data_IF_312036897186
#
_entry.id   IF_312036897186
#
_cell.length_a   1.000
_cell.length_b   1.000
_cell.length_c   1.000
_cell.angle_alpha   90.00
_cell.angle_beta   90.00
_cell.angle_gamma   90.00
#
_symmetry.space_group_name_H-M   'P 1'
#
loop_
_entity.id
_entity.type
_entity.pdbx_description
1 polymer ?
#
# COMPACT_ATOMS: atom_id res chain seq x y z
N UNK A 1 6.87 -11.13 -7.91
CA UNK A 1 7.67 -9.98 -7.70
C UNK A 1 8.11 -9.63 -6.49
N UNK A 2 9.53 -9.15 -6.09
CA UNK A 2 9.84 -8.44 -4.71
C UNK A 2 9.63 -6.98 -5.12
N UNK A 3 8.51 -6.36 -4.39
CA UNK A 3 7.95 -5.19 -5.08
C UNK A 3 8.53 -3.85 -3.87
N UNK A 4 8.68 -4.60 -2.58
CA UNK A 4 9.06 -2.86 -1.82
C UNK A 4 10.22 -3.12 -1.41
N UNK A 5 11.43 -4.48 -2.44
CA UNK A 5 13.00 -4.14 -2.40
C UNK A 5 13.10 -5.23 -1.41
N UNK A 6 12.73 -5.98 -1.20
CA UNK A 6 13.55 -7.12 0.28
C UNK A 6 14.47 -7.83 0.13
N UNK A 7 15.03 -8.07 -1.45
CA UNK A 7 16.35 -8.79 -2.03
C UNK A 7 17.23 -7.31 -2.16
N UNK A 8 16.93 -6.22 -2.58
CA UNK A 8 17.81 -5.22 -2.46
C UNK A 8 18.28 -4.84 -0.95
N UNK A 9 17.57 -4.35 -0.17
CA UNK A 9 17.87 -4.56 1.27
C UNK A 9 18.59 -5.66 2.21
N UNK A 10 18.27 -6.80 1.36
CA UNK A 10 19.08 -7.75 2.07
C UNK A 10 20.59 -7.46 1.29
N UNK A 11 20.71 -7.37 -0.15
CA UNK A 11 22.23 -6.91 -0.57
C UNK A 11 22.61 -5.56 -0.11
N UNK A 12 22.11 -5.05 0.30
CA UNK A 12 22.62 -3.40 0.63
C UNK A 12 23.68 -3.69 2.22
N UNK A 13 22.44 -4.90 3.19
CA UNK A 13 23.75 -5.42 4.12
C UNK A 13 24.35 -6.34 4.02
N UNK A 14 24.60 -6.68 2.77
CA UNK A 14 25.64 -7.42 2.70
C UNK A 14 25.32 -9.28 3.04
N UNK A 15 23.84 -9.54 3.07
CA UNK A 15 23.05 -10.61 3.78
C UNK A 15 23.16 -11.91 3.04
N UNK A 16 23.40 -12.75 3.05
CA UNK A 16 23.80 -13.96 1.79
C UNK A 16 21.91 -14.91 1.67
N UNK A 17 21.36 -14.68 0.86
CA UNK A 17 20.20 -15.15 0.70
C UNK A 17 19.64 -15.86 -0.36
N UNK A 18 18.60 -16.89 -0.80
CA UNK A 18 18.52 -18.03 -1.70
C UNK A 18 17.05 -17.39 -1.85
N UNK A 19 17.36 -17.29 -3.46
CA UNK A 19 15.48 -17.09 -3.93
C UNK A 19 15.41 -18.64 -4.68
N UNK A 20 14.02 -18.84 -3.87
CA UNK A 20 13.12 -19.68 -5.21
C UNK A 20 12.07 -19.17 -5.33
N UNK A 21 11.77 -20.11 -6.11
CA UNK A 21 9.92 -20.09 -6.80
C UNK A 21 9.29 -20.63 -5.89
N UNK A 22 8.05 -19.81 -5.57
CA UNK A 22 7.01 -20.53 -4.88
C UNK A 22 6.58 -21.89 -5.30
N UNK A 23 6.00 -23.03 -4.24
CA UNK A 23 5.74 -23.98 -4.85
C UNK A 23 4.12 -23.78 -5.27
N UNK A 24 3.82 -24.27 -7.04
CA UNK A 24 2.98 -24.19 -7.47
C UNK A 24 2.38 -22.59 -8.02
N UNK A 25 1.09 -22.09 -8.32
CA UNK A 25 0.67 -20.81 -8.27
C UNK A 25 0.53 -20.68 -6.84
N UNK A 26 0.35 -19.34 -6.63
CA UNK A 26 0.17 -18.36 -4.98
C UNK A 26 -1.35 -18.54 -4.86
N UNK A 27 -1.74 -18.78 -5.97
CA UNK A 27 -3.33 -19.08 -5.19
C UNK A 27 -3.55 -20.79 -5.07
N UNK A 28 -2.94 -21.62 -4.66
CA UNK A 28 -2.50 -22.76 -4.50
C UNK A 28 -2.56 -23.30 -3.08
N UNK A 29 -2.82 -24.24 -2.43
CA UNK A 29 -3.07 -24.63 -1.18
C UNK A 29 -1.37 -24.67 -0.42
N UNK A 30 -0.55 -25.45 -1.64
CA UNK A 30 0.94 -25.17 -1.29
C UNK A 30 1.23 -24.01 -1.18
N UNK A 31 1.22 -22.62 -2.04
CA UNK A 31 1.61 -21.80 -1.26
C UNK A 31 1.12 -20.89 -0.05
N UNK A 32 -0.44 -21.03 0.02
CA UNK A 32 -1.31 -20.26 1.01
C UNK A 32 -0.69 -20.66 2.63
N UNK A 33 -0.51 -22.42 2.73
CA UNK A 33 0.14 -22.60 3.70
C UNK A 33 1.09 -21.91 3.77
N UNK A 34 2.12 -21.59 2.88
CA UNK A 34 2.66 -20.68 3.71
C UNK A 34 2.34 -18.95 3.84
N UNK A 35 2.42 -18.34 3.20
CA UNK A 35 1.84 -17.23 3.19
C UNK A 35 -0.01 -17.09 2.43
N UNK A 36 -0.86 -16.95 3.74
CA UNK A 36 -2.32 -16.44 3.44
C UNK A 36 -2.83 -15.88 2.43
N UNK A 37 -1.86 -14.74 2.62
CA UNK A 37 -2.28 -13.92 1.66
C UNK A 37 -1.82 -13.85 0.24
N UNK A 38 -1.48 -15.16 -0.03
CA UNK A 38 -0.79 -15.46 -1.59
C UNK A 38 -0.13 -14.30 -2.57
N UNK A 39 0.64 -13.75 -1.53
CA UNK A 39 1.62 -12.59 -1.66
C UNK A 39 3.55 -12.96 -2.29
N UNK A 40 3.93 -11.81 -2.56
CA UNK A 40 5.38 -12.23 -3.01
C UNK A 40 5.90 -10.81 -2.43
N UNK A 41 7.11 -11.19 -2.29
CA UNK A 41 7.62 -11.65 -1.35
C UNK A 41 7.67 -12.05 -0.02
N UNK A 42 7.90 -13.64 0.21
CA UNK A 42 7.81 -13.85 1.69
C UNK A 42 9.25 -14.79 2.02
N UNK A 43 9.80 -14.00 3.63
CA UNK A 43 10.64 -14.17 3.63
C UNK A 43 10.67 -15.59 4.68
N UNK A 44 11.41 -16.83 4.86
CA UNK A 44 11.59 -17.86 5.76
C UNK A 44 12.57 -17.68 6.03
N UNK A 45 13.20 -16.46 7.45
CA UNK A 45 14.43 -16.64 8.26
C UNK A 45 14.81 -17.95 8.97
N UNK A 46 15.57 -19.05 9.16
CA UNK A 46 15.99 -20.07 9.65
C UNK A 46 17.13 -19.25 11.09
N UNK A 47 17.02 -19.90 11.90
CA UNK A 47 18.03 -19.29 13.15
C UNK A 47 18.91 -20.54 13.43
N UNK A 48 20.18 -20.45 13.76
CA UNK A 48 20.79 -21.50 14.51
C UNK A 48 20.51 -22.38 14.99
N UNK A 49 19.42 -21.42 16.51
CA UNK A 49 18.71 -22.54 16.91
C UNK A 49 17.60 -23.64 16.93
N UNK A 50 17.84 -23.64 15.27
CA UNK A 50 16.53 -24.85 15.13
C UNK A 50 15.38 -23.68 14.46
N UNK A 51 14.88 -22.62 15.25
CA UNK A 51 13.88 -21.78 14.93
C UNK A 51 13.76 -21.61 13.40
N UNK A 52 12.43 -21.60 12.89
CA UNK A 52 12.35 -20.43 11.76
C UNK A 52 11.19 -19.57 11.81
N UNK A 53 11.34 -18.29 11.41
CA UNK A 53 9.88 -17.66 11.34
C UNK A 53 9.92 -17.05 9.63
N UNK A 54 8.04 -17.11 9.49
CA UNK A 54 8.18 -16.70 8.25
C UNK A 54 7.66 -15.11 7.77
N UNK A 55 8.04 -14.45 7.34
CA UNK A 55 7.51 -13.10 7.41
C UNK A 55 6.75 -12.67 5.80
N UNK A 56 5.38 -12.98 5.52
CA UNK A 56 4.35 -12.56 4.44
C UNK A 56 4.64 -11.01 4.31
N UNK A 57 4.93 -9.50 4.79
CA UNK A 57 5.26 -8.40 4.70
C UNK A 57 6.21 -7.76 4.30
N UNK A 58 6.19 -7.46 3.20
CA UNK A 58 7.77 -7.05 2.16
C UNK A 58 8.46 -5.93 3.58
N UNK A 59 7.33 -5.09 3.76
CA UNK A 59 8.09 -3.85 5.10
C UNK A 59 8.34 -4.10 6.29
N UNK A 60 7.74 -5.25 7.14
CA UNK A 60 7.95 -6.09 8.07
C UNK A 60 9.70 -6.46 8.06
N UNK A 61 9.55 -7.19 6.80
CA UNK A 61 10.58 -8.03 6.51
C UNK A 61 12.03 -6.89 5.90
N UNK A 62 11.81 -5.54 5.58
CA UNK A 62 13.10 -4.19 5.80
C UNK A 62 12.82 -4.07 7.24
N UNK A 63 12.36 -3.65 8.05
CA UNK A 63 12.26 -3.84 9.54
C UNK A 63 12.93 -4.85 10.44
N UNK A 64 12.61 -6.19 9.74
CA UNK A 64 12.96 -7.25 10.04
C UNK A 64 15.07 -7.35 10.15
N UNK A 65 15.48 -6.88 8.95
CA UNK A 65 16.50 -6.64 8.65
C UNK A 65 17.60 -5.60 9.35
N UNK A 66 17.25 -4.90 8.99
CA UNK A 66 17.48 -3.79 9.88
C UNK A 66 17.32 -4.22 11.38
N UNK A 67 16.93 -4.81 12.26
CA UNK A 67 17.02 -5.07 13.53
C UNK A 67 17.88 -6.54 13.86
N UNK A 68 18.32 -7.60 12.61
CA UNK A 68 18.63 -8.62 13.23
C UNK A 68 19.94 -8.42 12.37
N UNK A 69 20.34 -7.57 11.77
CA UNK A 69 21.50 -7.21 11.63
C UNK A 69 22.79 -6.15 11.88
N UNK A 70 22.26 -5.95 13.23
CA UNK A 70 22.83 -4.67 13.34
C UNK A 70 24.48 -4.48 12.82
N UNK A 71 25.07 -3.51 12.51
CA UNK A 71 26.24 -3.00 12.01
C UNK A 71 26.94 -2.99 10.68
N UNK A 72 25.44 -3.42 9.93
CA UNK A 72 25.45 -3.70 8.52
C UNK A 72 25.13 -2.12 8.18
N UNK A 73 25.26 -2.07 6.86
CA UNK A 73 24.43 -0.92 5.85
C UNK A 73 23.37 -0.77 6.53
N UNK A 74 23.16 0.57 7.46
CA UNK A 74 22.17 0.70 8.14
C UNK A 74 21.05 1.89 6.92
N UNK A 75 19.79 0.72 7.07
CA UNK A 75 18.62 1.16 6.35
C UNK A 75 17.05 2.39 6.47
N UNK A 76 17.53 2.13 8.38
CA UNK A 76 16.63 3.14 8.97
C UNK A 76 17.36 4.29 9.90
N UNK A 77 17.36 5.48 10.02
CA UNK A 77 18.15 6.49 10.60
C UNK A 77 18.16 6.02 12.01
N UNK A 78 19.02 6.84 12.95
CA UNK A 78 19.85 5.94 14.18
C UNK A 78 18.33 6.13 15.10
N UNK A 79 18.41 6.05 16.07
CA UNK A 79 17.23 6.24 17.50
C UNK A 79 18.00 7.74 18.21
N UNK A 80 19.07 8.17 17.54
CA UNK A 80 19.71 9.69 17.85
C UNK A 80 18.92 10.49 17.09
N UNK A 81 18.74 10.52 15.90
CA UNK A 81 17.60 10.67 14.92
C UNK A 81 16.32 10.75 14.86
N UNK A 82 15.33 10.66 16.06
CA UNK A 82 14.11 9.69 15.45
C UNK A 82 13.43 11.03 14.56
N UNK A 83 13.21 12.43 14.57
CA UNK A 83 12.83 12.71 13.34
C UNK A 83 12.67 12.18 11.75
N UNK A 84 14.04 11.87 11.32
CA UNK A 84 14.72 11.29 9.86
C UNK A 84 13.67 9.59 10.06
N UNK A 85 14.32 9.05 11.39
CA UNK A 85 13.50 7.59 11.59
C UNK A 85 12.47 7.42 11.81
N UNK A 86 11.51 8.87 11.86
CA UNK A 86 10.03 8.55 11.67
C UNK A 86 9.43 8.65 9.99
N UNK A 87 10.54 9.95 9.86
CA UNK A 87 9.94 10.31 8.10
C UNK A 87 10.53 9.46 7.80
N UNK A 88 11.31 8.70 7.53
CA UNK A 88 11.98 7.61 6.75
C UNK A 88 10.35 6.49 6.43
N UNK A 89 10.09 5.57 7.89
CA UNK A 89 9.10 5.05 8.21
C UNK A 89 7.83 5.33 7.71
N UNK A 90 7.24 6.75 7.50
CA UNK A 90 6.11 7.25 7.53
C UNK A 90 6.09 7.22 6.04
N UNK A 91 7.47 7.08 5.20
CA UNK A 91 7.23 7.38 3.63
C UNK A 91 7.52 6.01 3.08
N UNK A 92 8.08 4.97 3.68
CA UNK A 92 7.76 3.57 3.58
C UNK A 92 6.76 3.17 3.38
N UNK A 93 5.28 3.45 4.48
CA UNK A 93 4.54 3.23 4.67
C UNK A 93 3.49 3.66 4.19
N UNK A 94 3.79 5.02 3.44
CA UNK A 94 2.65 6.01 2.20
C UNK A 94 2.96 4.78 1.13
N UNK A 95 4.08 4.07 0.53
CA UNK A 95 4.28 3.77 -0.22
C UNK A 95 3.47 2.14 0.00
N UNK A 96 4.12 1.58 1.07
CA UNK A 96 3.43 0.04 1.22
C UNK A 96 2.22 0.24 1.44
N UNK A 97 0.97 0.93 1.65
CA UNK A 97 -0.05 1.44 2.25
C UNK A 97 -1.26 1.91 1.07
N UNK A 98 -1.05 2.75 1.09
CA UNK A 98 -1.52 3.96 -0.22
C UNK A 98 -1.20 3.71 -1.42
N UNK A 99 0.25 3.28 -1.96
CA UNK A 99 0.56 2.68 -3.38
C UNK A 99 0.40 1.35 -3.49
N UNK A 100 1.50 0.23 -3.30
CA UNK A 100 1.68 -0.89 -3.68
C UNK A 100 0.69 -1.48 -4.12
N UNK A 101 -0.41 -1.78 -2.87
CA UNK A 101 -1.17 -2.62 -2.64
C UNK A 101 -2.01 -2.84 -4.00
N UNK A 102 -2.52 -1.09 -4.47
CA UNK A 102 -3.62 -0.73 -4.90
C UNK A 102 -3.06 -1.29 -6.70
N UNK A 103 -2.12 -0.79 -6.70
CA UNK A 103 -0.61 -0.75 -8.36
C UNK A 103 -0.38 -2.68 -8.01
N UNK A 104 -0.95 -3.57 -7.58
CA UNK A 104 -0.40 -5.28 -7.72
C UNK A 104 -1.63 -5.54 -8.63
N UNK A 105 -1.07 -7.02 -9.28
CA UNK A 105 -1.78 -7.43 -10.26
C UNK A 105 -3.30 -8.23 -9.93
N UNK A 106 -3.16 -8.23 -8.94
CA UNK A 106 -4.65 -8.96 -7.79
C UNK A 106 -5.80 -7.64 -8.14
N UNK A 107 -4.80 -6.60 -7.52
CA UNK A 107 -6.15 -5.46 -7.50
C UNK A 107 -6.30 -5.26 -9.13
N UNK A 108 -5.66 -4.81 -9.77
CA UNK A 108 -5.35 -4.32 -11.26
C UNK A 108 -6.56 -5.69 -11.95
N UNK A 109 -6.33 -6.61 -12.00
CA UNK A 109 -7.10 -7.72 -12.91
C UNK A 109 -8.70 -8.13 -12.34
N UNK A 110 -8.74 -7.00 -10.91
CA UNK A 110 -10.33 -7.35 -10.32
C UNK A 110 -10.71 -5.76 -11.23
N UNK A 111 -10.02 -4.52 -11.20
CA UNK A 111 -10.91 -3.71 -12.00
C UNK A 111 -10.78 -3.91 -13.33
N UNK A 112 -10.40 -4.82 -13.41
CA UNK A 112 -10.51 -4.83 -15.16
C UNK A 112 -11.85 -6.20 -15.34
N UNK A 113 -11.69 -7.52 -14.29
CA UNK A 113 -13.25 -8.04 -13.95
C UNK A 113 -14.55 -7.23 -13.77
N UNK A 114 -14.16 -6.09 -13.57
CA UNK A 114 -15.67 -4.77 -13.22
C UNK A 114 -15.42 -4.40 -14.65
N UNK A 115 -14.79 -4.13 -16.02
CA UNK A 115 -15.09 -4.00 -17.19
C UNK A 115 -14.37 -2.59 -17.27
N UNK A 116 -13.52 -2.51 -16.19
CA UNK A 116 -13.03 -0.52 -16.08
C UNK A 116 -11.29 -0.85 -16.91
N UNK A 117 -10.97 0.28 -16.80
CA UNK A 117 -9.38 0.15 -17.71
C UNK A 117 -8.50 0.40 -16.96
N UNK A 118 -8.01 -1.09 -16.24
CA UNK A 118 -7.09 -1.29 -14.89
C UNK A 118 -5.22 -0.41 -15.51
N UNK A 119 -4.74 -0.03 -16.58
CA UNK A 119 -4.31 0.88 -16.69
C UNK A 119 -4.54 2.65 -16.36
N UNK A 120 -5.83 3.00 -17.31
CA UNK A 120 -6.40 4.40 -16.65
C UNK A 120 -6.15 4.35 -15.17
N UNK A 121 -6.57 3.40 -14.43
CA UNK A 121 -6.65 3.52 -12.99
C UNK A 121 -5.28 3.64 -12.70
N UNK A 122 -4.20 2.39 -12.54
CA UNK A 122 -2.84 2.45 -12.21
C UNK A 122 -1.99 3.45 -12.66
N UNK A 123 -2.36 3.81 -13.87
CA UNK A 123 -1.29 5.27 -14.09
C UNK A 123 -1.86 6.43 -13.13
N UNK A 124 -3.45 7.06 -13.32
CA UNK A 124 -3.83 7.36 -12.04
C UNK A 124 -3.60 7.91 -10.92
N UNK A 125 -4.01 6.85 -10.63
CA UNK A 125 -3.78 6.34 -8.77
C UNK A 125 -1.93 6.87 -8.72
N UNK A 126 -1.37 6.37 -9.42
CA UNK A 126 0.19 6.20 -9.47
C UNK A 126 0.86 8.30 -9.30
N UNK A 127 0.13 8.20 -10.46
CA UNK A 127 0.42 10.57 -10.62
C UNK A 127 -0.15 10.93 -9.45
N UNK A 128 -1.39 10.60 -8.76
CA UNK A 128 -1.89 11.54 -7.30
C UNK A 128 -1.25 11.00 -6.02
N UNK A 129 -0.45 10.00 -6.17
CA UNK A 129 0.26 9.50 -5.58
C UNK A 129 1.45 9.74 -5.25
N UNK A 130 2.22 9.74 -6.01
CA UNK A 130 3.68 10.76 -6.13
C UNK A 130 3.62 12.03 -5.80
N UNK A 131 2.17 12.90 -6.44
CA UNK A 131 1.98 14.00 -6.03
C UNK A 131 2.32 14.22 -4.24
N UNK A 132 1.43 13.28 -3.91
CA UNK A 132 1.48 13.43 -2.03
C UNK A 132 2.83 12.95 -1.39
N UNK A 133 3.97 12.08 -2.49
CA UNK A 133 4.82 11.54 -1.74
C UNK A 133 5.69 12.45 -2.08
N UNK A 134 5.73 13.52 -3.54
CA UNK A 134 6.70 14.94 -3.39
C UNK A 134 6.72 15.88 -2.39
N UNK A 135 5.46 15.83 -2.33
CA UNK A 135 4.66 16.97 -0.81
C UNK A 135 5.67 16.61 0.13
N UNK A 136 5.13 15.17 0.63
CA UNK A 136 5.90 14.60 2.05
C UNK A 136 7.38 14.65 2.09
N UNK A 137 8.32 15.03 0.99
CA UNK A 137 9.40 15.01 0.94
C UNK A 137 10.25 15.55 0.97
N UNK A 138 9.64 17.43 0.48
CA UNK A 138 9.96 18.32 -0.13
C UNK A 138 11.19 19.41 1.20
N UNK A 139 11.03 19.23 2.67
CA UNK A 139 11.24 19.75 3.58
C UNK A 139 12.49 18.67 4.43
N UNK A 140 12.22 17.59 3.66
CA UNK A 140 13.20 16.44 4.33
C UNK A 140 14.27 15.93 3.21
N UNK A 141 13.61 15.53 2.33
CA UNK A 141 15.12 15.40 1.19
C UNK A 141 16.63 16.07 1.02
N UNK A 142 17.22 15.53 1.15
CA UNK A 142 18.84 15.81 0.85
C UNK A 142 19.13 15.07 -0.44
N UNK A 143 20.31 14.21 -0.33
CA UNK A 143 20.48 13.34 -1.66
C UNK A 143 19.55 12.32 -1.99
N UNK A 144 18.58 11.83 -0.78
CA UNK A 144 17.85 10.82 -0.83
C UNK A 144 16.16 11.34 -0.45
N UNK A 145 15.38 10.21 -0.05
CA UNK A 145 14.01 10.73 -0.09
C UNK A 145 14.26 11.31 2.05
N UNK A 146 15.13 11.03 2.98
CA UNK A 146 15.41 11.55 4.07
C UNK A 146 17.29 11.96 4.27
N UNK A 147 17.21 13.47 4.16
CA UNK A 147 18.72 13.93 4.32
C UNK A 147 19.67 12.92 2.85
N UNK A 148 21.12 12.78 3.54
CA UNK A 148 21.85 12.35 2.15
C UNK A 148 22.23 10.68 2.59
N UNK A 149 21.90 10.28 3.19
CA UNK A 149 22.02 8.45 3.72
C UNK A 149 20.80 7.69 2.84
N UNK A 150 21.01 6.50 2.66
CA UNK A 150 20.08 6.02 1.79
C UNK A 150 19.13 4.98 2.97
N UNK A 151 17.89 5.15 2.97
CA UNK A 151 16.43 4.76 3.71
C UNK A 151 15.62 3.81 2.96
N UNK A 152 14.57 3.30 3.87
CA UNK A 152 13.81 2.38 3.85
C UNK A 152 12.76 3.09 2.72
N UNK A 153 12.79 4.01 2.80
CA UNK A 153 12.00 5.35 2.05
C UNK A 153 11.90 5.14 0.33
N UNK A 154 13.74 4.99 0.59
CA UNK A 154 14.15 5.30 -1.31
C UNK A 154 13.70 3.55 -1.84
N UNK A 155 14.56 2.50 -1.29
CA UNK A 155 13.91 1.64 -1.14
C UNK A 155 12.78 1.16 -1.59
N UNK A 156 11.22 1.54 -0.90
CA UNK A 156 10.38 1.65 -1.33
C UNK A 156 9.97 2.25 -2.49
N UNK A 157 10.10 3.40 -2.81
CA UNK A 157 9.87 4.76 -3.58
C UNK A 157 10.20 3.84 -4.95
N UNK A 158 11.99 3.77 -5.14
CA UNK A 158 12.16 3.04 -6.27
C UNK A 158 11.75 1.82 -6.78
N UNK A 159 11.66 0.66 -5.79
CA UNK A 159 11.23 -0.78 -6.51
C UNK A 159 9.85 -0.43 -6.66
N UNK A 160 8.73 0.43 -6.05
CA UNK A 160 7.54 0.65 -6.69
C UNK A 160 7.78 1.90 -7.68
N UNK A 161 8.10 2.55 -8.30
CA UNK A 161 8.31 3.49 -9.51
C UNK A 161 8.90 2.60 -10.81
N UNK A 162 10.18 1.32 -10.41
CA UNK A 162 10.29 0.85 -10.99
C UNK A 162 9.34 -0.44 -11.48
N UNK A 163 8.60 -0.96 -10.56
CA UNK A 163 7.63 -1.72 -11.02
C UNK A 163 6.64 -1.85 -11.64
N UNK A 164 6.08 -0.01 -11.25
CA UNK A 164 5.12 0.18 -12.02
C UNK A 164 5.53 0.45 -13.44
N UNK A 165 6.43 1.19 -13.44
CA UNK A 165 7.14 1.30 -15.03
C UNK A 165 6.96 0.29 -16.20
N UNK A 166 7.24 -1.16 -15.01
CA UNK A 166 7.43 -2.86 -16.02
C UNK A 166 5.63 -3.00 -16.89
N UNK A 167 4.89 -2.42 -16.04
CA UNK A 167 3.32 -2.32 -16.56
C UNK A 167 2.76 -1.30 -17.23
N UNK A 168 3.78 -0.78 -17.92
CA UNK A 168 3.85 0.50 -18.77
C UNK A 168 3.12 1.72 -18.32
N UNK A 169 2.59 1.57 -16.66
CA UNK A 169 2.28 3.33 -15.55
C UNK A 169 3.44 3.68 -15.57
N UNK A 170 3.61 4.44 -16.57
CA UNK A 170 4.36 5.94 -16.63
C UNK A 170 3.63 6.94 -16.20
N UNK A 171 4.21 7.61 -15.01
CA UNK A 171 3.23 9.09 -14.60
C UNK A 171 4.08 9.44 -16.00
N UNK A 172 3.53 10.27 -16.75
CA UNK A 172 4.31 11.42 -17.58
C UNK A 172 4.39 12.65 -17.07
N UNK A 173 5.71 12.96 -16.86
CA UNK A 173 6.15 14.01 -16.32
C UNK A 173 6.73 14.61 -17.68
N UNK A 174 5.28 15.55 -17.98
CA UNK A 174 5.17 16.85 -18.93
C UNK A 174 4.81 18.16 -18.31
N UNK A 175 5.70 18.48 -18.45
CA UNK A 175 5.26 19.70 -16.82
C UNK A 175 5.75 19.05 -15.49
N UNK A 176 6.86 19.50 -15.12
CA UNK A 176 7.38 18.50 -14.02
C UNK A 176 7.10 19.21 -12.52
N UNK A 177 6.33 18.51 -12.07
CA UNK A 177 5.50 18.66 -10.63
C UNK A 177 7.35 17.89 -9.36
N UNK A 178 7.90 16.99 -9.94
CA UNK A 178 7.93 15.78 -9.70
C UNK A 178 9.73 15.70 -9.37
N UNK A 179 10.34 16.73 -9.31
CA UNK A 179 11.77 17.26 -9.50
C UNK A 179 12.56 16.45 -8.56
N UNK A 180 12.13 16.57 -7.27
CA UNK A 180 12.74 15.68 -6.09
C UNK A 180 12.65 13.82 -6.09
N UNK A 181 11.57 13.64 -6.63
CA UNK A 181 11.36 12.20 -6.59
C UNK A 181 12.31 11.50 -7.80
N UNK A 182 12.26 12.68 -8.69
CA UNK A 182 12.95 12.17 -10.06
C UNK A 182 14.51 11.81 -9.67
N UNK A 183 15.19 13.14 -9.08
CA UNK A 183 16.16 13.20 -8.69
C UNK A 183 16.86 11.73 -7.30
N UNK A 184 15.99 11.59 -6.71
CA UNK A 184 16.21 10.22 -6.03
C UNK A 184 16.19 9.05 -6.46
N UNK A 185 15.32 9.31 -7.41
CA UNK A 185 15.34 7.72 -7.83
C UNK A 185 16.68 7.51 -8.81
N UNK A 186 16.66 8.38 -9.22
CA UNK A 186 18.11 8.55 -10.38
C UNK A 186 19.67 8.57 -9.76
N UNK A 187 19.63 9.15 -8.50
CA UNK A 187 20.46 8.83 -7.30
C UNK A 187 20.86 7.24 -7.12
N UNK A 188 19.41 6.55 -6.61
CA UNK A 188 19.03 5.14 -6.21
C UNK A 188 19.76 4.38 -7.22
N UNK A 189 19.50 4.99 -8.67
CA UNK A 189 19.77 4.14 -10.18
C UNK A 189 21.04 4.06 -10.11
N UNK A 190 22.15 5.03 -9.37
CA UNK A 190 23.58 4.80 -9.58
C UNK A 190 23.94 3.91 -8.80
N UNK A 191 23.29 3.26 -7.97
CA UNK A 191 23.81 2.31 -6.89
C UNK A 191 23.72 0.88 -7.50
N UNK A 192 24.78 0.28 -7.67
CA UNK A 192 24.70 -1.04 -8.43
C UNK A 192 23.44 -2.11 -8.35
N UNK A 193 23.42 -2.49 -6.97
CA UNK A 193 21.87 -3.05 -6.37
C UNK A 193 20.78 -2.87 -7.11
N UNK A 194 20.59 -1.71 -7.14
CA UNK A 194 19.19 -1.20 -7.40
C UNK A 194 19.27 -1.22 -9.22
N UNK A 195 20.04 -1.50 -9.91
CA UNK A 195 20.01 -2.18 -11.41
C UNK A 195 20.39 -3.19 -11.51
N UNK A 196 20.77 -4.37 -10.88
CA UNK A 196 20.79 -5.61 -10.79
C UNK A 196 19.32 -6.48 -10.28
N UNK A 197 18.94 -5.94 -9.20
CA UNK A 197 17.77 -6.70 -8.62
C UNK A 197 16.90 -5.47 -9.18
N UNK A 198 16.59 -4.25 -8.89
CA UNK A 198 16.40 -3.52 -10.01
C UNK A 198 15.14 -3.95 -11.54
N UNK A 199 14.28 -2.94 -11.94
CA UNK A 199 13.82 -3.68 -12.79
C UNK A 199 14.98 -3.47 -14.41
N UNK A 200 15.64 -4.33 -14.92
CA UNK A 200 16.28 -3.88 -16.77
C UNK A 200 16.22 -3.22 -16.96
N UNK A 201 16.63 -2.38 -17.40
CA UNK A 201 16.66 -0.93 -18.36
C UNK A 201 16.21 -1.22 -19.67
N UNK A 202 16.01 -2.41 -19.96
CA UNK A 202 15.60 -3.05 -21.41
C UNK A 202 14.23 -2.56 -21.57
N UNK A 203 13.60 -2.49 -20.29
CA UNK A 203 11.84 -2.26 -20.88
C UNK A 203 11.57 -1.03 -20.66
N UNK A 204 12.53 -0.24 -20.07
CA UNK A 204 12.03 1.16 -20.25
C UNK A 204 11.72 2.08 -21.45
N UNK A 205 12.08 1.74 -22.29
CA UNK A 205 12.42 1.71 -24.30
C UNK A 205 10.79 1.01 -24.20
N UNK A 206 10.36 0.36 -23.63
CA UNK A 206 8.89 -0.46 -24.49
C UNK A 206 7.58 -0.45 -24.01
N UNK A 207 8.47 0.52 -22.62
CA UNK A 207 6.79 1.15 -21.91
C UNK A 207 6.26 2.57 -22.80
N UNK A 208 7.12 3.16 -23.84
CA UNK A 208 6.57 3.89 -25.11
C UNK A 208 5.75 3.03 -26.08
N UNK A 209 5.46 2.15 -26.15
CA UNK A 209 4.64 1.34 -26.65
C UNK A 209 2.96 1.11 -25.88
N UNK A 210 1.98 1.32 -26.65
CA UNK A 210 0.55 1.29 -25.49
C UNK A 210 0.35 -0.27 -25.19
N UNK A 211 -0.07 -0.62 -23.78
CA UNK A 211 -0.18 -2.42 -23.50
C UNK A 211 -1.09 -2.35 -24.16
N UNK A 212 -1.32 -3.32 -25.67
CA UNK A 212 -2.34 -4.48 -26.52
C UNK A 212 -2.56 -5.20 -25.04
N UNK A 213 -3.56 -5.16 -25.15
CA UNK A 213 -4.52 -6.40 -24.21
C UNK A 213 -4.71 -7.52 -25.36
N UNK A 214 -3.51 -8.12 -25.01
CA UNK A 214 -3.88 -9.36 -25.69
C UNK A 214 -3.30 -10.61 -25.28
N UNK A 215 -4.18 -11.28 -24.54
CA UNK A 215 -4.19 -12.87 -24.28
C UNK A 215 -4.44 -13.69 -23.31
N UNK A 216 -5.81 -13.11 -22.50
CA UNK A 216 -6.88 -13.88 -22.76
C UNK A 216 -7.91 -14.41 -23.51
N UNK A 217 -8.55 -15.13 -24.16
CA UNK A 217 -9.04 -15.27 -25.07
C UNK A 217 -10.63 -14.73 -24.56
N UNK A 218 -11.43 -14.43 -25.52
CA UNK A 218 -13.04 -13.83 -25.29
C UNK A 218 -13.43 -14.81 -24.46
N UNK A 219 -14.05 -14.35 -22.97
CA UNK A 219 -14.18 -14.76 -22.35
C UNK A 219 -15.67 -15.48 -23.08
N UNK A 220 -16.37 -16.50 -23.01
CA UNK A 220 -17.63 -17.12 -23.71
C UNK A 220 -18.37 -16.72 -22.36
N UNK A 221 -19.38 -15.20 -23.18
CA UNK A 221 -20.79 -15.18 -22.75
C UNK A 221 -21.44 -16.53 -21.82
N UNK A 222 -21.27 -16.33 -20.68
CA UNK A 222 -21.92 -16.85 -19.70
C UNK A 222 -23.61 -17.02 -19.96
N UNK A 223 -23.94 -17.79 -19.99
CA UNK A 223 -25.32 -18.40 -20.43
C UNK A 223 -26.70 -17.83 -20.11
N UNK A 224 -26.33 -16.60 -19.44
CA UNK A 224 -27.23 -15.74 -18.69
C UNK A 224 -27.36 -14.77 -19.30
N UNK A 225 -27.02 -14.80 -20.31
CA UNK A 225 -27.58 -13.18 -21.69
C UNK A 225 -28.49 -13.61 -22.71
N UNK A 226 -29.20 -15.17 -22.55
CA UNK A 226 -29.78 -15.63 -23.38
C UNK A 226 -31.66 -15.92 -23.09
N UNK A 227 -31.83 -14.93 -22.13
CA UNK A 227 -33.02 -15.23 -21.78
C UNK A 227 -34.03 -14.05 -21.22
N UNK A 228 -32.92 -12.84 -21.72
CA UNK A 228 -33.92 -11.16 -21.62
C UNK A 228 -34.57 -11.05 -23.18
N UNK A 229 -34.73 -11.77 -23.69
CA UNK A 229 -35.44 -11.97 -25.19
C UNK A 229 -36.93 -12.18 -25.36
N UNK A 230 -37.60 -11.77 -24.26
CA UNK A 230 -39.68 -12.15 -24.32
C UNK A 230 -39.88 -11.53 -23.10
N UNK A 231 -39.68 -10.56 -22.69
CA UNK A 231 -41.34 -10.07 -21.70
C UNK A 231 -40.82 -8.52 -22.21
N UNK A 232 -42.28 -8.09 -22.60
CA UNK A 232 -42.73 -6.76 -22.97
C UNK A 232 -42.60 -5.64 -22.69
N UNK A 233 -42.55 -4.22 -23.34
CA UNK A 233 -42.20 -3.51 -22.67
C UNK A 233 -43.75 -2.90 -21.82
N UNK A 234 -43.43 -1.88 -21.19
CA UNK A 234 -44.07 -0.56 -20.93
C UNK A 234 -43.44 0.25 -19.73
N UNK A 235 -43.53 1.40 -20.84
CA UNK A 235 -43.31 2.74 -20.22
C UNK A 235 -44.01 3.25 -19.02
N UNK A 236 -43.72 4.21 -17.99
CA UNK A 236 -43.78 5.45 -17.21
C UNK A 236 -43.42 5.16 -15.90
N UNK A 237 -42.84 5.32 -14.67
CA UNK A 237 -42.83 7.40 -14.90
C UNK A 237 -41.39 8.02 -14.18
N UNK A 238 -41.16 8.67 -14.03
CA UNK A 238 -40.05 9.46 -13.37
C UNK A 238 -40.50 9.88 -11.86
N UNK A 239 -39.53 9.34 -11.15
CA UNK A 239 -39.35 10.05 -9.42
C UNK A 239 -37.87 9.49 -9.27
N UNK A 240 -37.80 10.35 -8.12
CA UNK A 240 -36.27 10.21 -7.38
C UNK A 240 -35.94 8.65 -7.09
N UNK A 241 -35.13 8.03 -7.33
CA UNK A 241 -34.40 6.92 -6.68
C UNK A 241 -33.94 6.82 -5.48
N UNK A 242 -34.59 6.22 -4.19
CA UNK A 242 -33.74 5.68 -3.14
C UNK A 242 -32.93 4.43 -3.29
N UNK A 243 -32.27 5.00 -2.66
CA UNK A 243 -31.06 3.83 -2.46
C UNK A 243 -31.64 2.65 -1.63
N UNK A 244 -31.65 1.53 -2.01
CA UNK A 244 -31.86 0.56 -0.87
C UNK A 244 -30.74 -0.41 -1.04
N UNK A 245 -30.22 -0.21 -0.21
CA UNK A 245 -28.59 -1.54 -0.18
C UNK A 245 -29.24 -3.00 0.36
N UNK A 246 -30.39 -3.38 -0.26
CA UNK A 246 -30.89 -4.93 -0.47
C UNK A 246 -30.45 -6.03 -1.25
N UNK A 247 -30.77 -5.19 -2.53
CA UNK A 247 -31.35 -6.27 -3.75
C UNK A 247 -30.61 -6.49 -5.02
N UNK A 248 -28.97 -6.33 -5.04
CA UNK A 248 -28.22 -6.41 -6.02
C UNK A 248 -27.36 -7.58 -5.78
N UNK A 249 -27.88 -8.84 -4.87
CA UNK A 249 -26.78 -10.14 -4.24
C UNK A 249 -27.21 -11.23 -5.33
N UNK A 250 -28.01 -10.92 -6.46
CA UNK A 250 -28.39 -12.38 -6.65
C UNK A 250 -27.77 -12.39 -8.38
N UNK A 251 -26.44 -11.91 -8.40
CA UNK A 251 -25.70 -12.24 -10.14
C UNK A 251 -24.39 -12.00 -10.05
N UNK A 252 -23.77 -12.56 -8.43
CA UNK A 252 -22.36 -12.80 -8.48
C UNK A 252 -22.27 -14.38 -8.31
N UNK A 253 -20.87 -14.51 -9.15
CA UNK A 253 -20.45 -16.02 -9.45
C UNK A 253 -19.90 -16.61 -7.69
N UNK A 254 -20.54 -18.03 -7.56
CA UNK A 254 -20.55 -18.82 -6.00
C UNK A 254 -18.93 -18.33 -5.33
N UNK A 255 -17.90 -18.10 -6.21
CA UNK A 255 -16.51 -18.21 -5.96
C UNK A 255 -16.53 -16.37 -5.16
N UNK A 256 -17.44 -15.33 -5.42
CA UNK A 256 -17.74 -14.49 -4.84
C UNK A 256 -17.50 -14.26 -3.60
N UNK A 257 -19.15 -15.26 -3.40
CA UNK A 257 -20.14 -14.68 -1.76
C UNK A 257 -19.32 -15.82 -0.74
N UNK A 258 -18.03 -16.17 -0.76
CA UNK A 258 -17.38 -16.42 0.16
C UNK A 258 -16.28 -15.40 1.00
N UNK A 259 -16.62 -14.41 0.31
CA UNK A 259 -16.22 -12.76 0.83
C UNK A 259 -16.88 -12.02 1.31
N UNK A 260 -18.48 -12.72 1.44
CA UNK A 260 -19.53 -11.47 1.64
C UNK A 260 -20.42 -11.56 2.95
N UNK A 261 -19.75 -13.16 4.00
CA UNK A 261 -20.64 -13.46 4.52
C UNK A 261 -20.21 -12.43 5.45
N UNK A 262 -21.54 -11.47 6.56
CA UNK A 262 -21.41 -11.02 7.51
C UNK A 262 -21.34 -11.88 8.68
N UNK A 263 -19.87 -11.09 9.24
CA UNK A 263 -19.52 -11.22 11.09
C UNK A 263 -20.45 -11.11 11.42
N UNK A 264 -20.74 -12.04 12.81
CA UNK A 264 -21.48 -11.90 13.58
C UNK A 264 -21.90 -11.03 14.05
N UNK A 265 -23.74 -10.47 14.66
CA UNK A 265 -24.11 -9.56 15.17
C UNK A 265 -23.01 -8.95 16.06
N UNK A 266 -23.28 -7.73 16.13
CA UNK A 266 -22.90 -7.01 17.83
C UNK A 266 -23.80 -7.34 18.55
N UNK A 267 -23.05 -7.75 19.75
CA UNK A 267 -24.03 -7.25 21.01
C UNK A 267 -24.06 -5.80 21.16
N UNK A 268 -25.56 -5.38 21.74
CA UNK A 268 -26.04 -4.25 22.03
C UNK A 268 -25.14 -3.24 22.93
N UNK A 269 -24.26 -2.55 22.76
CA UNK A 269 -23.79 -1.59 23.63
C UNK A 269 -24.74 -0.78 24.72
N UNK A 270 -24.74 -0.83 25.49
CA UNK A 270 -25.53 0.27 26.26
C UNK A 270 -25.08 1.69 26.09
N UNK A 271 -26.13 2.58 26.77
CA UNK A 271 -25.95 4.02 26.27
C UNK A 271 -24.35 4.62 26.43
N UNK A 272 -23.87 5.34 25.96
CA UNK A 272 -22.98 5.96 25.99
C UNK A 272 -22.82 7.05 27.21
N UNK A 273 -21.76 7.06 28.49
CA UNK A 273 -21.53 8.03 29.01
C UNK A 273 -21.04 9.50 28.22
N UNK A 274 -22.13 10.54 28.46
CA UNK A 274 -22.08 11.78 27.93
C UNK A 274 -20.43 12.20 27.90
N UNK A 275 -19.37 11.98 27.11
CA UNK A 275 -18.25 12.51 27.34
C UNK A 275 -18.61 14.21 27.01
N UNK A 276 -17.50 15.30 28.35
CA UNK A 276 -17.85 16.10 28.64
C UNK A 276 -16.58 16.86 27.49
N UNK A 277 -16.68 18.03 27.27
CA UNK A 277 -15.32 18.28 26.78
C UNK A 277 -14.03 19.11 27.17
N UNK A 278 -13.20 18.64 26.43
CA UNK A 278 -12.08 18.42 27.52
C UNK A 278 -11.38 19.97 27.38
N UNK A 279 -11.64 20.46 28.94
CA UNK A 279 -10.90 21.81 29.01
C UNK A 279 -9.78 21.43 28.48
N UNK A 280 -8.71 22.51 28.11
CA UNK A 280 -6.97 22.35 27.66
C UNK A 280 -6.14 22.47 28.83
N UNK A 281 -6.78 22.80 29.94
CA UNK A 281 -5.28 23.54 31.25
C UNK A 281 -5.22 23.34 32.07
N UNK A 282 -5.30 21.96 32.58
CA UNK A 282 -5.24 21.22 33.51
C UNK A 282 -4.23 19.87 33.21
N UNK A 283 -3.11 19.40 33.16
CA UNK A 283 -2.25 18.94 33.32
C UNK A 283 -1.93 17.76 34.49
N UNK A 284 -2.13 16.74 34.98
CA UNK A 284 -2.04 16.67 36.39
C UNK A 284 -0.11 15.96 36.36
N UNK A 285 0.37 17.33 37.28
CA UNK A 285 1.54 16.95 37.48
C UNK A 285 2.46 16.04 37.78
N UNK A 286 1.37 14.90 38.10
CA UNK A 286 1.69 13.39 38.25
C UNK A 286 2.21 12.49 36.93
N UNK A 287 2.41 13.06 35.88
CA UNK A 287 2.16 11.97 34.44
C UNK A 287 3.77 12.10 34.21
N UNK A 288 4.21 13.49 34.84
CA UNK A 288 5.69 13.80 34.16
C UNK A 288 6.70 12.87 35.03
N UNK A 289 6.28 12.68 36.56
CA UNK A 289 6.95 11.94 37.30
C UNK A 289 6.92 10.23 37.09
N UNK A 290 5.82 9.48 36.28
CA UNK A 290 5.65 8.49 35.81
C UNK A 290 6.23 7.91 34.83
N UNK A 291 7.13 8.66 33.83
CA UNK A 291 7.27 8.41 32.67
C UNK A 291 8.96 8.63 32.35
N UNK A 292 9.76 9.44 33.43
CA UNK A 292 11.02 9.45 33.10
C UNK A 292 11.53 10.35 31.72
N UNK A 293 13.07 10.77 32.45
CA UNK A 293 13.57 11.60 30.95
C UNK A 293 13.18 11.21 29.37
N UNK A 294 13.09 9.90 29.45
CA UNK A 294 12.53 9.70 27.79
C UNK A 294 11.34 10.11 27.51
N UNK A 295 10.20 9.97 28.42
CA UNK A 295 8.53 10.40 27.91
C UNK A 295 8.47 12.32 27.45
N UNK A 296 9.76 13.13 27.88
CA UNK A 296 9.95 14.55 27.19
C UNK A 296 9.35 14.13 25.60
N UNK A 297 9.60 13.24 25.10
CA UNK A 297 9.62 13.13 23.53
C UNK A 297 7.97 12.79 22.98
N UNK A 298 7.16 13.74 22.53
CA UNK A 298 6.05 13.88 21.48
C UNK A 298 4.80 13.74 22.69
N UNK A 299 4.55 15.04 23.40
CA UNK A 299 3.32 15.30 23.39
C UNK A 299 2.44 16.05 21.86
N UNK A 300 1.82 15.14 20.87
CA UNK A 300 1.08 15.77 19.71
C UNK A 300 -0.06 15.25 19.72
N UNK A 301 -0.80 16.74 19.05
CA UNK A 301 -1.94 16.05 18.34
C UNK A 301 -2.72 15.24 17.71
N UNK A 302 -3.53 14.07 18.20
CA UNK A 302 -3.59 13.34 17.25
C UNK A 302 -5.09 13.98 16.13
N UNK A 303 -4.88 14.31 15.18
CA UNK A 303 -5.83 14.99 14.19
C UNK A 303 -6.52 13.58 13.85
N UNK A 304 -7.65 13.22 14.81
CA UNK A 304 -9.01 12.36 13.76
C UNK A 304 -10.19 12.29 14.19
N UNK A 305 -10.98 12.91 14.74
CA UNK A 305 -12.66 13.44 14.33
C UNK A 305 -13.34 14.22 13.56
N UNK A 306 -13.70 13.01 12.79
CA UNK A 306 -14.10 13.46 11.81
C UNK A 306 -16.01 13.68 12.56
N UNK A 307 -16.21 13.39 13.64
CA UNK A 307 -17.45 13.49 14.05
C UNK A 307 -17.68 14.63 14.42
N UNK A 308 -16.22 15.31 14.87
CA UNK A 308 -16.99 16.71 15.89
C UNK A 308 -17.68 17.93 14.34
N UNK A 309 -17.29 17.41 13.04
CA UNK A 309 -17.53 18.32 11.59
C UNK A 309 -19.10 17.59 11.75
N UNK A 310 -19.87 16.96 11.95
CA UNK A 310 -21.55 16.82 12.01
C UNK A 310 -22.10 17.40 13.03
N UNK A 311 -21.73 17.72 14.12
CA UNK A 311 -22.65 18.40 14.93
C UNK A 311 -22.52 20.14 14.82
N UNK A 312 -21.55 20.38 14.07
CA UNK A 312 -21.21 21.81 14.56
C UNK A 312 -22.03 22.20 12.63
N UNK A 313 -22.21 21.39 11.96
CA UNK A 313 -23.26 21.45 10.73
C UNK A 313 -24.82 21.49 10.96
N UNK A 314 -24.98 21.15 12.33
CA UNK A 314 -26.52 20.77 12.63
C UNK A 314 -26.93 22.10 13.73
N UNK A 315 -25.99 22.78 14.48
CA UNK A 315 -26.26 23.61 14.81
C UNK A 315 -26.73 25.13 13.99
N UNK A 316 -25.66 25.24 12.94
CA UNK A 316 -25.96 26.17 12.13
C UNK A 316 -27.24 25.73 11.20
N UNK A 317 -28.08 24.98 11.09
CA UNK A 317 -29.27 24.68 10.50
C UNK A 317 -30.85 24.67 11.47
N UNK A 318 -30.34 25.05 12.75
CA UNK A 318 -31.34 24.88 13.68
C UNK A 318 -31.71 26.42 13.88
#
# INVERSE_FOLDING_TARGET
>A
MDILGTSIAARLKGIAFQTREPPGKLYEDAYQSINPNATLPTLIADYNNGQSVTLTQSLNTLEFLEESYPGTMRLIPPVTDMASRVKARDLAAFIACDVQPFLSKRILSQIEGFGQDSFLFGRSLLGSKMRVYEDMVENHAGRFSVGDELSIADICLVTTVQAASKFGLTFRIKKNPYTIIERIVRECENIPVFREDGVPRKFLKESERPYRSSSLGPLQPSRLSARRRHMGMRKSDSGPVEFNEAEEVAGLDENVSAYLKPERTPKRLGPRPTTRPFESDELPEKLEDLLGPRARAVFGHIVGDSSARNDATKEARS
#
